data_IF_061991816369
#
_entry.id   IF_061991816369
#
_cell.length_a   1.000
_cell.length_b   1.000
_cell.length_c   1.000
_cell.angle_alpha   90.00
_cell.angle_beta   90.00
_cell.angle_gamma   90.00
#
_symmetry.space_group_name_H-M   'P 1'
#
loop_
_entity.id
_entity.type
_entity.pdbx_description
1 polymer ?
#
# COMPACT_ATOMS: atom_id res chain seq x y z
N UNK A 1 3.07 28.85 -13.84
CA UNK A 1 2.50 27.16 -13.14
C UNK A 1 1.10 27.81 -12.56
N UNK A 2 0.36 27.11 -12.99
CA UNK A 2 -1.37 27.64 -12.30
C UNK A 2 -1.73 27.54 -11.41
N UNK A 3 -2.16 28.24 -10.57
CA UNK A 3 -2.33 27.86 -8.66
C UNK A 3 -3.63 26.48 -8.62
N UNK A 4 -4.24 27.07 -9.57
CA UNK A 4 -5.67 26.25 -9.64
C UNK A 4 -5.57 24.63 -10.10
N UNK A 5 -4.41 24.31 -10.79
CA UNK A 5 -4.27 23.24 -11.51
C UNK A 5 -3.52 22.39 -10.00
N UNK A 6 -2.42 23.34 -9.48
CA UNK A 6 -1.31 22.62 -8.16
C UNK A 6 -2.74 22.19 -7.14
N UNK A 7 -3.79 23.33 -6.89
CA UNK A 7 -4.53 23.43 -6.23
C UNK A 7 -5.37 22.04 -6.26
N UNK A 8 -5.79 21.58 -7.28
CA UNK A 8 -6.73 20.76 -7.77
C UNK A 8 -6.02 19.19 -7.84
N UNK A 9 -4.98 19.10 -8.20
CA UNK A 9 -3.67 17.77 -7.74
C UNK A 9 -3.55 17.52 -6.49
N UNK A 10 -3.28 18.59 -5.91
CA UNK A 10 -3.28 18.79 -4.21
C UNK A 10 -4.59 18.19 -3.92
N UNK A 11 -5.63 18.08 -3.84
CA UNK A 11 -7.26 18.28 -3.33
C UNK A 11 -7.13 16.60 -3.86
N UNK A 12 -6.80 16.31 -5.43
CA UNK A 12 -7.44 15.25 -5.86
C UNK A 12 -6.22 13.78 -5.14
N UNK A 13 -4.97 14.26 -4.44
CA UNK A 13 -4.21 13.16 -4.14
C UNK A 13 -4.49 13.51 -2.38
N UNK A 14 -5.17 14.43 -1.93
CA UNK A 14 -5.35 14.38 -0.40
C UNK A 14 -6.51 13.79 -0.07
N UNK A 15 -7.44 13.95 -0.93
CA UNK A 15 -8.90 13.42 -0.39
C UNK A 15 -9.27 12.46 -1.04
N UNK A 16 -8.30 11.49 -1.92
CA UNK A 16 -8.64 10.39 -2.64
C UNK A 16 -9.29 9.09 -1.31
N UNK A 17 -10.37 8.51 -1.64
CA UNK A 17 -11.14 7.78 -0.91
C UNK A 17 -9.85 6.64 -0.57
N UNK A 18 -9.39 5.97 -1.82
CA UNK A 18 -8.36 5.34 -1.29
C UNK A 18 -6.13 5.80 -0.87
N UNK A 19 -5.99 4.81 -0.32
CA UNK A 19 -4.78 5.54 0.52
C UNK A 19 -3.70 5.49 -0.54
N UNK A 20 -3.14 6.78 -0.24
CA UNK A 20 -2.19 7.13 -0.99
C UNK A 20 -0.92 7.45 -0.06
N UNK A 21 0.19 6.72 -0.35
CA UNK A 21 1.63 6.71 0.82
C UNK A 21 2.57 6.60 0.02
N UNK A 22 3.14 7.84 0.26
CA UNK A 22 4.65 8.13 -0.43
C UNK A 22 6.10 7.40 0.60
N UNK A 23 6.85 6.99 -0.09
CA UNK A 23 8.09 6.57 0.94
C UNK A 23 8.94 6.98 0.37
N UNK A 24 10.06 7.91 1.32
CA UNK A 24 11.26 8.00 0.59
C UNK A 24 12.24 7.06 0.04
N UNK A 25 13.55 6.88 -0.79
CA UNK A 25 14.47 5.95 -0.64
C UNK A 25 14.69 5.15 0.53
N UNK A 26 15.15 6.04 1.78
CA UNK A 26 14.96 5.00 3.04
C UNK A 26 14.16 4.35 3.63
N UNK A 27 12.77 4.66 3.38
CA UNK A 27 11.15 3.73 3.28
C UNK A 27 10.24 4.43 4.52
N UNK A 28 11.19 5.77 4.63
CA UNK A 28 10.15 6.92 5.63
C UNK A 28 9.47 7.86 4.88
N UNK A 29 7.94 7.75 5.65
CA UNK A 29 6.41 8.53 5.13
C UNK A 29 6.55 9.35 4.82
N UNK A 30 7.01 10.23 3.55
CA UNK A 30 6.86 12.10 3.60
C UNK A 30 5.07 11.91 3.19
N UNK A 31 4.49 11.25 2.25
CA UNK A 31 3.10 11.85 2.22
C UNK A 31 1.88 10.58 2.69
N UNK A 32 0.74 11.10 3.24
CA UNK A 32 -0.29 9.72 4.25
C UNK A 32 -1.59 10.93 3.73
N UNK A 33 -2.58 10.46 2.99
CA UNK A 33 -3.63 11.12 2.75
C UNK A 33 -4.57 10.67 3.25
N UNK A 34 -5.98 11.20 3.28
CA UNK A 34 -7.53 10.82 4.07
C UNK A 34 -7.44 9.62 4.18
N UNK A 35 -7.39 9.03 2.63
CA UNK A 35 -7.36 7.21 2.52
C UNK A 35 -6.58 6.70 3.29
N UNK A 36 -5.66 6.88 3.35
CA UNK A 36 -4.66 6.25 4.14
C UNK A 36 -4.87 6.47 5.79
N UNK A 37 -5.34 7.75 6.34
CA UNK A 37 -5.78 7.83 7.55
C UNK A 37 -7.01 6.81 8.11
N UNK A 38 -7.95 6.67 7.06
CA UNK A 38 -9.23 5.67 7.51
C UNK A 38 -9.23 4.72 7.40
N UNK A 39 -7.80 4.24 6.54
CA UNK A 39 -7.75 2.43 6.34
C UNK A 39 -6.78 1.94 7.58
N UNK A 40 -5.87 2.60 7.69
CA UNK A 40 -4.80 2.07 8.77
C UNK A 40 -4.72 2.94 10.29
N UNK A 41 -6.13 3.90 10.40
CA UNK A 41 -6.21 4.48 11.46
C UNK A 41 -4.83 5.31 12.40
N UNK A 42 -3.76 5.78 11.54
CA UNK A 42 -2.77 6.36 12.01
C UNK A 42 -3.19 8.16 11.27
N UNK A 43 -3.07 9.20 11.71
CA UNK A 43 -2.91 10.22 11.44
C UNK A 43 -1.91 11.03 10.48
N UNK A 44 -1.92 11.80 9.59
CA UNK A 44 -0.91 12.01 9.30
C UNK A 44 0.29 12.60 9.80
N UNK A 45 0.17 13.38 11.07
CA UNK A 45 1.16 13.84 11.88
C UNK A 45 1.39 12.77 12.39
N UNK A 46 1.20 11.23 12.77
CA UNK A 46 1.53 10.35 13.61
C UNK A 46 2.26 9.08 12.50
N UNK A 47 2.17 9.44 11.12
CA UNK A 47 2.66 8.76 10.07
C UNK A 47 3.87 9.24 9.58
N UNK A 48 3.83 10.58 9.39
CA UNK A 48 5.14 11.53 8.70
C UNK A 48 5.98 11.06 9.06
N UNK A 49 7.17 10.62 9.04
CA UNK A 49 8.17 10.40 9.49
C UNK A 49 8.97 8.91 9.46
N UNK A 50 8.15 8.40 9.89
CA UNK A 50 7.49 6.80 10.31
C UNK A 50 8.28 6.14 9.41
N UNK A 51 8.82 4.45 9.88
CA UNK A 51 8.94 4.07 8.62
C UNK A 51 7.92 2.91 8.08
N UNK A 52 7.56 2.66 7.16
CA UNK A 52 6.26 1.71 6.83
C UNK A 52 6.59 0.63 7.15
N UNK A 53 7.18 0.14 8.12
CA UNK A 53 7.15 -1.14 9.36
C UNK A 53 5.58 -0.44 10.08
N UNK A 54 5.11 0.74 10.24
CA UNK A 54 4.24 0.91 11.16
C UNK A 54 2.63 -0.06 10.43
N UNK A 55 2.48 -0.28 8.91
CA UNK A 55 1.48 -1.01 8.64
C UNK A 55 2.01 -2.01 8.15
N UNK A 56 2.82 -2.97 7.85
CA UNK A 56 3.41 -3.79 7.51
C UNK A 56 3.30 -5.22 8.62
N UNK A 57 2.70 -6.13 8.94
CA UNK A 57 3.08 -7.41 9.85
C UNK A 57 4.47 -8.13 10.10
N UNK A 58 4.84 -7.78 11.25
CA UNK A 58 6.40 -8.28 11.62
C UNK A 58 7.10 -9.63 10.95
N UNK A 59 6.20 -10.13 10.67
CA UNK A 59 6.57 -12.04 10.03
C UNK A 59 6.73 -11.64 8.46
N UNK A 60 6.10 -10.10 7.59
CA UNK A 60 6.37 -9.70 6.73
C UNK A 60 7.89 -8.71 6.36
N UNK A 61 8.21 -8.19 7.78
CA UNK A 61 8.98 -6.98 7.54
C UNK A 61 10.36 -7.05 6.10
N UNK A 62 10.99 -8.71 6.28
CA UNK A 62 12.09 -8.59 5.78
C UNK A 62 11.81 -9.07 4.09
N UNK A 63 10.56 -9.33 3.94
CA UNK A 63 10.00 -9.61 2.38
C UNK A 63 9.98 -8.27 1.74
N UNK A 64 9.21 -7.61 2.92
CA UNK A 64 8.51 -6.09 2.46
C UNK A 64 10.23 -5.42 2.07
N UNK A 65 10.83 -5.01 3.17
CA UNK A 65 12.35 -4.46 2.92
C UNK A 65 13.41 -5.19 1.79
N UNK A 66 13.03 -6.74 1.73
CA UNK A 66 14.48 -6.83 0.47
C UNK A 66 13.68 -6.56 -0.65
N UNK A 67 11.93 -6.29 -1.05
CA UNK A 67 11.86 -6.10 -2.22
C UNK A 67 12.11 -4.52 -2.64
N UNK A 68 12.04 -3.48 -1.30
CA UNK A 68 11.94 -2.21 -1.66
C UNK A 68 13.36 -1.66 -1.87
N UNK A 69 14.30 -2.45 -1.24
CA UNK A 69 15.96 -2.52 -1.66
C UNK A 69 16.20 -2.65 -2.76
N UNK A 70 15.56 -3.50 -3.29
CA UNK A 70 15.54 -4.26 -4.95
C UNK A 70 15.23 -2.92 -5.56
N UNK A 71 13.85 -2.51 -5.33
CA UNK A 71 13.16 -1.50 -6.62
C UNK A 71 14.24 0.13 -6.36
N UNK A 72 15.18 0.21 -4.75
CA UNK A 72 15.70 1.41 -4.87
C UNK A 72 17.25 1.10 -5.67
N UNK A 73 18.00 -0.11 -5.23
CA UNK A 73 18.80 -0.36 -6.11
C UNK A 73 19.00 -0.56 -7.65
N UNK A 74 17.90 -1.15 -8.23
CA UNK A 74 17.76 -1.36 -9.59
C UNK A 74 17.20 -0.25 -10.24
N UNK A 75 16.21 0.79 -9.71
CA UNK A 75 15.40 1.73 -10.46
C UNK A 75 14.27 1.65 -10.64
N UNK A 76 13.83 0.43 -11.12
CA UNK A 76 12.89 -1.16 -11.06
C UNK A 76 11.82 -1.70 -10.43
N UNK A 77 10.51 -1.40 -9.88
CA UNK A 77 9.60 -2.45 -9.46
C UNK A 77 9.47 -3.59 -10.33
N UNK A 78 9.48 -4.82 -9.63
CA UNK A 78 9.40 -6.33 -10.08
C UNK A 78 7.98 -6.60 -10.87
N UNK A 79 7.48 -5.08 -10.29
CA UNK A 79 5.88 -5.58 -10.58
C UNK A 79 5.57 -4.17 -12.21
N UNK A 80 4.96 -4.06 -12.74
CA UNK A 80 3.85 -3.56 -13.56
C UNK A 80 3.05 -2.48 -12.95
N UNK A 81 3.17 -1.50 -13.60
CA UNK A 81 1.86 -0.36 -13.55
C UNK A 81 0.57 -1.09 -12.97
N UNK A 82 0.06 -1.93 -13.89
CA UNK A 82 -0.93 -2.72 -13.76
C UNK A 82 -1.14 -3.78 -12.89
N UNK A 83 0.56 -4.35 -11.96
CA UNK A 83 0.27 -5.41 -11.44
C UNK A 83 -0.41 -4.73 -9.89
N UNK A 84 -1.66 -5.69 -9.75
CA UNK A 84 -2.45 -5.68 -8.31
C UNK A 84 -1.74 -6.58 -7.26
N UNK A 85 -1.10 -6.05 -6.19
CA UNK A 85 -0.59 -6.55 -5.00
C UNK A 85 -1.41 -6.97 -3.94
N UNK A 86 -1.78 -8.12 -3.45
CA UNK A 86 -2.49 -8.53 -2.35
C UNK A 86 -1.33 -9.18 -1.11
N UNK A 87 -1.80 -8.14 0.02
CA UNK A 87 -1.16 -8.79 1.14
C UNK A 87 -1.65 -7.89 2.53
N UNK A 88 -1.28 -8.83 3.64
CA UNK A 88 -2.33 -8.55 5.10
C UNK A 88 -0.98 -7.32 5.56
N UNK A 89 -2.36 -6.03 5.97
CA UNK A 89 -1.63 -5.24 6.68
C UNK A 89 -2.21 -5.02 8.16
N UNK A 90 -1.24 -4.05 8.79
CA UNK A 90 -1.61 -3.49 10.43
C UNK A 90 -2.15 -2.31 10.16
N UNK A 91 -3.15 -2.06 10.99
CA UNK A 91 -4.03 -0.77 11.58
C UNK A 91 -3.30 -0.51 12.91
N UNK A 92 -3.68 0.74 13.44
CA UNK A 92 -2.88 1.30 14.33
C UNK A 92 -3.34 0.27 15.41
N UNK A 93 -4.55 0.12 15.56
CA UNK A 93 -5.22 -0.34 16.81
C UNK A 93 -4.72 -2.24 17.00
N UNK A 94 -3.58 -2.76 15.96
CA UNK A 94 -3.06 -3.67 15.55
C UNK A 94 -4.12 -5.12 15.09
N UNK A 95 -4.92 -4.50 14.40
CA UNK A 95 -5.89 -5.51 13.72
C UNK A 95 -5.31 -5.73 12.55
N UNK A 96 -5.54 -6.83 12.21
CA UNK A 96 -5.01 -6.99 10.82
C UNK A 96 -5.93 -7.33 9.96
N UNK A 97 -5.28 -6.63 8.16
CA UNK A 97 -6.49 -6.09 7.69
C UNK A 97 -5.80 -6.34 6.27
N UNK A 98 -6.82 -7.02 5.23
CA UNK A 98 -5.93 -7.41 3.43
C UNK A 98 -6.16 -5.92 2.66
N UNK A 99 -5.28 -5.85 2.11
CA UNK A 99 -5.19 -4.99 1.13
C UNK A 99 -4.43 -4.95 -0.19
N UNK A 100 -5.17 -4.51 -1.13
CA UNK A 100 -4.63 -4.73 -2.43
C UNK A 100 -3.91 -3.27 -2.96
N UNK A 101 -3.01 -3.37 -3.40
CA UNK A 101 -1.98 -2.05 -3.74
C UNK A 101 -1.59 -2.18 -5.00
N UNK A 102 -1.41 -0.80 -5.60
CA UNK A 102 -0.23 -1.02 -6.86
C UNK A 102 0.38 0.46 -6.53
N UNK A 103 2.11 0.15 -7.01
CA UNK A 103 3.03 0.88 -6.70
C UNK A 103 3.45 1.51 -7.88
N UNK A 104 4.17 3.16 -8.11
CA UNK A 104 4.84 3.98 -8.44
C UNK A 104 5.78 4.92 -8.22
N UNK A 105 7.46 3.86 -8.47
CA UNK A 105 8.40 4.37 -8.37
C UNK A 105 8.51 5.95 -8.94
N UNK A 106 9.20 7.11 -8.27
CA UNK A 106 9.69 8.55 -8.83
C UNK A 106 11.21 8.22 -9.07
N UNK A 107 12.05 8.84 -10.14
CA UNK A 107 12.57 8.86 -10.94
C UNK A 107 13.25 10.02 -10.46
N UNK A 108 14.18 10.64 -10.42
CA UNK A 108 15.27 11.62 -10.48
C UNK A 108 15.22 11.90 -12.36
N UNK A 109 16.48 13.02 -12.63
CA UNK A 109 16.74 12.44 -14.31
C UNK A 109 17.77 11.94 -14.95
N UNK A 110 18.05 11.16 -13.54
CA UNK A 110 19.41 9.87 -13.77
C UNK A 110 18.89 8.93 -13.72
N UNK A 111 17.59 8.82 -13.43
CA UNK A 111 16.69 7.10 -13.38
C UNK A 111 17.00 6.86 -11.85
N UNK A 112 17.78 7.46 -10.57
CA UNK A 112 17.96 7.38 -9.17
C UNK A 112 16.67 7.07 -8.84
N UNK A 113 16.22 6.26 -7.72
CA UNK A 113 14.90 6.21 -7.37
C UNK A 113 14.96 7.41 -6.27
N UNK A 114 13.88 8.54 -6.28
CA UNK A 114 13.55 9.31 -5.24
C UNK A 114 12.81 9.02 -3.70
N UNK A 115 11.57 8.33 -4.47
CA UNK A 115 11.03 7.45 -3.58
C UNK A 115 9.71 6.56 -4.48
N UNK A 116 8.67 5.70 -3.57
CA UNK A 116 7.87 4.95 -4.19
C UNK A 116 6.76 5.42 -3.31
N UNK A 117 5.85 5.42 -4.45
CA UNK A 117 4.15 5.47 -4.36
C UNK A 117 3.53 4.17 -3.94
N UNK A 118 2.71 4.20 -2.95
CA UNK A 118 1.40 3.09 -3.14
C UNK A 118 0.32 3.70 -2.89
N UNK A 119 -0.82 2.91 -3.71
CA UNK A 119 -2.03 2.91 -3.96
C UNK A 119 -2.66 1.85 -3.48
N UNK A 120 -3.57 2.08 -2.02
CA UNK A 120 -4.01 0.92 -1.62
C UNK A 120 -5.47 0.83 -1.46
N UNK A 121 -6.25 -0.05 -1.26
CA UNK A 121 -6.95 -0.25 -1.06
C UNK A 121 -7.43 -1.60 0.56
N UNK A 122 -8.83 -1.47 0.98
CA UNK A 122 -9.29 -2.26 1.85
C UNK A 122 -9.78 -3.27 1.50
N UNK A 123 -9.56 -4.32 1.35
CA UNK A 123 -10.07 -5.84 0.92
C UNK A 123 -10.65 -6.32 1.68
N UNK A 124 -10.52 -6.27 2.54
CA UNK A 124 -10.61 -7.42 3.64
C UNK A 124 -12.11 -8.07 3.62
N UNK A 125 -12.94 -7.47 3.69
CA UNK A 125 -14.74 -7.85 3.71
C UNK A 125 -14.68 -8.87 2.47
N UNK A 126 -14.02 -8.46 1.22
CA UNK A 126 -13.97 -9.37 -0.19
C UNK A 126 -12.98 -10.15 -0.02
N UNK A 127 -11.66 -10.06 0.74
CA UNK A 127 -11.19 -11.32 1.25
C UNK A 127 -11.73 -12.37 1.74
N UNK A 128 -11.83 -12.24 2.88
CA UNK A 128 -13.42 -12.72 3.32
C UNK A 128 -14.15 -13.78 2.98
N UNK A 129 -14.86 -12.85 2.17
CA UNK A 129 -16.41 -13.90 1.35
C UNK A 129 -16.14 -14.58 0.37
N UNK A 130 -14.65 -14.28 -0.33
CA UNK A 130 -13.96 -15.15 -0.89
C UNK A 130 -13.61 -16.75 -0.46
N UNK A 131 -13.14 -16.57 0.53
CA UNK A 131 -12.22 -17.35 1.78
C UNK A 131 -13.72 -18.55 1.72
N UNK A 132 -14.26 -17.51 2.32
CA UNK A 132 -15.67 -18.48 3.08
C UNK A 132 -16.00 -19.33 1.55
N UNK A 133 -16.49 -18.49 0.78
CA UNK A 133 -16.95 -19.61 -0.49
C UNK A 133 -16.06 -20.37 -0.90
N UNK A 134 -14.93 -20.07 -1.13
CA UNK A 134 -14.04 -21.51 -1.56
C UNK A 134 -13.90 -22.69 -0.20
N UNK A 135 -14.18 -22.18 0.89
CA UNK A 135 -14.59 -23.44 1.83
C UNK A 135 -15.77 -24.14 1.89
N UNK A 136 -16.62 -23.68 1.19
CA UNK A 136 -17.60 -24.07 1.09
C UNK A 136 -17.97 -24.58 0.17
N UNK A 137 -17.16 -24.37 -0.97
CA UNK A 137 -17.16 -25.05 -2.10
C UNK A 137 -16.34 -26.47 -2.22
N UNK A 138 -15.37 -26.21 -1.42
CA UNK A 138 -14.70 -27.79 -0.78
C UNK A 138 -15.48 -28.55 -0.39
N UNK A 139 -16.12 -28.10 0.85
CA UNK A 139 -16.65 -29.15 1.42
C UNK A 139 -17.83 -29.49 0.97
N UNK A 140 -18.88 -28.82 -0.16
CA UNK A 140 -19.54 -29.84 -1.04
C UNK A 140 -18.85 -30.48 -2.02
N UNK A 141 -17.82 -30.10 -2.68
CA UNK A 141 -16.90 -31.38 -3.56
C UNK A 141 -16.26 -32.55 -2.42
N UNK A 142 -16.07 -32.10 -1.34
CA UNK A 142 -15.37 -33.06 -0.39
C UNK A 142 -17.09 -34.06 -0.49
N UNK A 143 -18.05 -33.55 0.13
CA UNK A 143 -19.52 -34.43 0.26
C UNK A 143 -20.28 -35.22 -1.14
N UNK A 144 -19.56 -34.51 -2.53
CA UNK A 144 -20.00 -35.34 -3.72
C UNK A 144 -18.99 -36.70 -4.08
N UNK A 145 -18.24 -36.69 -2.84
CA UNK A 145 -17.16 -37.82 -3.23
C UNK A 145 -17.79 -39.38 -2.26
#
# INVERSE_FOLDING_TARGET
>A
MNREVDRFYRILAREAPDAIIYADAAGLISFWNKGAERIFGFSESEATGKSLDIIVPENLRKRHWDGFAETVRTGKTRYGAQDVLAVPALRKDGARISVEFTVLPFHDRTGRILGIAAFLRDVTKRFEEVKALRKELAALGTAAE
#
